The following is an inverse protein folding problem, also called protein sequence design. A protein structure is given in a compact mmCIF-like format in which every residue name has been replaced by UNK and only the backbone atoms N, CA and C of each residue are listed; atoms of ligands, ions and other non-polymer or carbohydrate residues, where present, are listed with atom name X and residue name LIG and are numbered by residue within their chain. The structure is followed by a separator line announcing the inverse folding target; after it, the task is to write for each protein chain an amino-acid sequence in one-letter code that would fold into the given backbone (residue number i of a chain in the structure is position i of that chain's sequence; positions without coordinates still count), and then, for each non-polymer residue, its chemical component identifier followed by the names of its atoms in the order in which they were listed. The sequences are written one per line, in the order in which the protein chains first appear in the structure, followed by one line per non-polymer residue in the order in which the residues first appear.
data_IF_111469553723
#
_entry.id   IF_111469553723
#
_cell.length_a   1.000
_cell.length_b   1.000
_cell.length_c   1.000
_cell.angle_alpha   90.00
_cell.angle_beta   90.00
_cell.angle_gamma   90.00
#
_symmetry.space_group_name_H-M   'P 1'
#
loop_
_entity.id
_entity.type
_entity.pdbx_description
1 polymer ?
#
# COMPACT_ATOMS: atom_id res chain seq x y z
N UNK A 1 -0.36 -5.42 -2.83
CA UNK A 1 -0.57 -5.70 -1.69
C UNK A 1 -1.24 -7.20 -1.01
N UNK A 2 -2.12 -7.76 -1.95
CA UNK A 2 -2.68 -9.68 -1.39
C UNK A 2 -2.09 -10.40 -1.99
N UNK A 3 -1.24 -10.31 -3.28
CA UNK A 3 -0.16 -11.03 -4.37
C UNK A 3 0.82 -10.52 -3.80
N UNK A 4 1.88 -9.48 -2.49
CA UNK A 4 3.06 -9.96 -1.98
C UNK A 4 2.70 -10.75 -0.71
N UNK A 5 1.95 -10.67 -0.11
CA UNK A 5 1.31 -11.47 1.38
C UNK A 5 1.50 -12.68 0.84
N UNK A 6 0.57 -13.24 -0.41
CA UNK A 6 0.42 -14.47 -0.48
C UNK A 6 1.52 -15.17 -1.28
N UNK A 7 2.52 -14.02 -2.29
CA UNK A 7 3.55 -14.95 -2.95
C UNK A 7 4.90 -14.91 -1.63
N UNK A 8 5.05 -14.22 -0.59
CA UNK A 8 6.06 -14.26 0.33
C UNK A 8 7.29 -13.61 -0.70
N UNK A 9 7.87 -14.24 -1.61
CA UNK A 9 9.10 -14.08 -2.59
C UNK A 9 8.81 -12.44 -3.12
N UNK A 10 8.35 -11.42 -2.62
CA UNK A 10 8.19 -10.23 -3.01
C UNK A 10 9.12 -9.25 -2.23
N UNK A 11 10.37 -8.56 -2.52
CA UNK A 11 11.03 -7.83 -1.44
C UNK A 11 10.28 -6.33 -1.16
N UNK A 12 9.81 -5.91 -2.45
CA UNK A 12 9.01 -4.46 -2.23
C UNK A 12 7.89 -4.13 -3.12
N UNK A 13 7.16 -3.68 -2.58
CA UNK A 13 5.78 -3.40 -2.84
C UNK A 13 5.52 -1.70 -2.75
N UNK A 14 5.39 -1.47 -3.85
CA UNK A 14 4.92 0.34 -4.01
C UNK A 14 3.57 0.28 -4.86
N UNK A 15 2.81 1.15 -3.81
CA UNK A 15 1.35 1.88 -3.94
C UNK A 15 1.03 3.18 -4.25
N UNK A 16 0.06 3.01 -4.95
CA UNK A 16 -0.35 4.47 -4.67
C UNK A 16 -0.71 5.29 -3.65
N UNK A 17 -1.30 4.78 -2.53
CA UNK A 17 -1.03 5.16 -1.15
C UNK A 17 0.10 5.55 -0.13
N UNK A 18 1.19 4.82 -0.56
CA UNK A 18 2.44 5.13 -0.29
C UNK A 18 3.37 5.92 -0.96
N UNK A 19 4.03 7.63 -0.70
CA UNK A 19 4.61 7.83 -1.27
C UNK A 19 6.00 7.23 -1.06
N UNK A 20 6.80 7.59 -1.91
CA UNK A 20 8.55 7.47 -2.03
C UNK A 20 9.47 8.10 -2.79
N UNK A 21 10.39 7.98 -2.81
CA UNK A 21 11.33 9.08 -3.54
C UNK A 21 12.34 7.90 -4.03
N UNK A 22 12.89 8.35 -4.88
CA UNK A 22 13.71 7.72 -5.76
C UNK A 22 15.18 7.79 -5.71
N UNK A 23 15.94 8.76 -5.74
CA UNK A 23 17.13 9.04 -5.58
C UNK A 23 17.39 10.03 -4.03
N UNK A 24 18.41 9.85 -3.27
CA UNK A 24 18.92 10.15 -2.02
C UNK A 24 18.46 8.98 -0.48
N UNK A 25 19.36 9.28 0.49
CA UNK A 25 19.53 8.61 1.85
C UNK A 25 18.06 7.86 1.51
N UNK A 26 18.11 6.79 2.08
CA UNK A 26 16.67 5.83 2.50
C UNK A 26 15.99 6.15 0.87
N UNK A 27 16.36 6.57 0.08
CA UNK A 27 15.80 6.19 -1.19
C UNK A 27 15.91 4.77 -1.75
N UNK A 28 14.62 4.79 -2.93
CA UNK A 28 14.41 3.40 -3.25
C UNK A 28 15.59 2.75 -3.98
N UNK A 29 16.57 3.77 -4.78
CA UNK A 29 17.81 3.29 -5.77
C UNK A 29 18.62 2.30 -4.59
N UNK A 30 18.88 3.34 -3.49
CA UNK A 30 19.69 2.78 -2.18
C UNK A 30 19.18 1.55 -1.34
N UNK A 31 18.09 1.15 -1.41
CA UNK A 31 17.54 -0.02 -1.01
C UNK A 31 17.56 -0.86 -2.13
N UNK A 32 17.82 -0.39 -3.46
CA UNK A 32 17.67 -1.82 -4.18
C UNK A 32 18.81 -2.32 -4.34
N UNK A 33 20.36 -1.03 -4.10
CA UNK A 33 21.65 -1.73 -3.79
C UNK A 33 22.18 -2.47 -2.58
N UNK A 34 21.19 -2.14 -1.55
CA UNK A 34 21.53 -3.04 -0.48
C UNK A 34 20.86 -4.07 -0.81
N UNK A 35 20.09 -4.29 -1.08
CA UNK A 35 19.27 -5.69 -1.36
C UNK A 35 19.71 -6.89 -2.10
N UNK A 36 20.32 -5.99 -3.10
CA UNK A 36 21.12 -6.71 -4.40
C UNK A 36 22.35 -7.36 -3.90
N UNK A 37 23.24 -6.33 -2.83
CA UNK A 37 24.39 -6.87 -2.67
C UNK A 37 23.98 -7.80 -1.19
N UNK A 38 23.62 -7.83 -0.55
CA UNK A 38 22.89 -8.83 0.48
C UNK A 38 21.91 -10.47 -0.04
N UNK A 39 21.19 -10.46 -1.04
CA UNK A 39 20.76 -11.37 -1.03
C UNK A 39 21.02 -11.71 -3.03
N UNK A 40 21.28 -11.12 -3.53
CA UNK A 40 22.23 -11.20 -4.99
C UNK A 40 20.64 -11.11 -6.09
N UNK A 41 19.35 -10.83 -5.21
CA UNK A 41 18.36 -10.98 -6.19
C UNK A 41 17.31 -9.92 -5.21
N UNK A 42 16.34 -9.18 -6.08
CA UNK A 42 15.53 -8.50 -5.87
C UNK A 42 13.97 -8.35 -6.66
N UNK A 43 12.87 -8.52 -5.65
CA UNK A 43 11.48 -8.39 -6.61
C UNK A 43 11.02 -7.60 -6.39
N UNK A 44 10.54 -6.31 -7.08
CA UNK A 44 9.59 -5.19 -6.56
C UNK A 44 8.09 -5.81 -7.69
N UNK A 45 7.42 -5.42 -6.75
CA UNK A 45 5.38 -5.17 -7.13
C UNK A 45 5.48 -3.69 -7.02
N UNK A 46 5.16 -3.14 -8.30
CA UNK A 46 4.60 -1.89 -8.35
C UNK A 46 3.27 -1.86 -9.00
N UNK A 47 2.53 -0.85 -8.35
CA UNK A 47 0.89 -0.47 -8.66
C UNK A 47 0.92 0.44 -10.23
N UNK A 48 0.11 0.58 -10.81
CA UNK A 48 -0.11 1.11 -11.98
C UNK A 48 -0.16 2.19 -11.12
N UNK A 49 -1.06 2.83 -10.23
CA UNK A 49 -1.17 4.11 -9.82
C UNK A 49 0.52 4.77 -8.75
N UNK A 50 1.51 3.66 -8.64
CA UNK A 50 2.01 4.28 -7.84
C UNK A 50 3.17 4.92 -8.52
N UNK A 51 3.54 6.44 -8.14
CA UNK A 51 4.63 7.02 -8.17
C UNK A 51 4.20 8.01 -9.74
N UNK A 52 3.37 7.65 -9.70
CA UNK A 52 2.57 9.07 -10.67
C UNK A 52 3.01 10.56 -10.59
N UNK A 53 2.96 10.92 -9.66
CA UNK A 53 3.16 12.39 -9.17
C UNK A 53 5.05 12.48 -9.96
N UNK A 54 5.96 11.28 -9.19
CA UNK A 54 7.38 11.97 -9.88
C UNK A 54 7.83 11.49 -11.37
N UNK A 55 6.08 11.14 -11.73
CA UNK A 55 6.84 10.58 -13.58
C UNK A 55 6.03 12.15 -13.88
N UNK A 56 5.19 12.23 -13.51
CA UNK A 56 4.44 13.84 -13.79
C UNK A 56 5.42 15.27 -14.12
N UNK A 57 6.43 14.92 -13.39
CA UNK A 57 7.56 16.33 -12.64
C UNK A 57 8.66 15.81 -13.79
N UNK A 58 8.82 15.04 -14.20
CA UNK A 58 9.87 14.64 -15.06
C UNK A 58 9.83 14.70 -16.56
N UNK A 59 8.43 14.43 -16.69
CA UNK A 59 8.06 14.58 -18.17
C UNK A 59 7.04 15.56 -18.24
N UNK A 60 6.90 17.06 -19.32
CA UNK A 60 6.52 17.73 -19.21
C UNK A 60 5.11 17.49 -20.14
N UNK A 61 4.37 16.14 -19.66
CA UNK A 61 3.36 15.52 -20.33
C UNK A 61 2.10 16.27 -20.37
N UNK A 62 1.28 16.96 -21.27
CA UNK A 62 -0.03 16.97 -21.11
C UNK A 62 -0.80 15.75 -20.93
N UNK A 63 -1.71 16.58 -19.96
CA UNK A 63 -3.19 15.85 -19.06
C UNK A 63 -3.76 14.92 -20.31
N UNK A 64 -3.21 13.41 -21.32
CA UNK A 64 -4.71 12.83 -22.04
C UNK A 64 -4.97 12.72 -21.61
N UNK A 65 -6.26 12.36 -21.89
CA UNK A 65 -7.58 11.87 -21.19
C UNK A 65 -8.16 10.98 -22.24
N UNK A 66 -8.32 9.69 -21.66
CA UNK A 66 -9.18 8.41 -22.70
C UNK A 66 -10.39 8.98 -23.06
N UNK A 67 -11.11 8.31 -23.93
CA UNK A 67 -11.96 8.56 -24.57
C UNK A 67 -13.66 8.76 -23.69
N UNK A 68 -13.08 8.09 -22.48
CA UNK A 68 -14.26 8.32 -21.45
C UNK A 68 -14.14 9.41 -20.33
N UNK A 69 -12.77 9.85 -20.63
CA UNK A 69 -12.30 11.39 -19.62
C UNK A 69 -11.59 10.94 -18.59
N UNK A 70 -11.04 9.81 -18.64
CA UNK A 70 -10.63 9.42 -17.31
C UNK A 70 -8.83 9.75 -17.92
N UNK A 71 -8.09 10.37 -16.37
CA UNK A 71 -6.43 10.75 -16.81
C UNK A 71 -6.20 9.62 -17.40
N UNK A 72 -5.06 9.67 -18.39
CA UNK A 72 -4.21 8.45 -18.99
C UNK A 72 -3.16 8.30 -18.07
N UNK A 73 -2.92 7.14 -17.48
CA UNK A 73 -1.97 7.12 -16.80
C UNK A 73 -0.85 6.67 -17.40
N UNK A 74 0.62 7.14 -17.29
CA UNK A 74 1.65 6.76 -17.90
C UNK A 74 2.40 5.36 -16.93
N UNK A 75 3.26 4.56 -18.56
CA UNK A 75 3.26 3.23 -17.67
C UNK A 75 5.01 3.50 -16.98
N UNK A 76 4.46 3.41 -15.41
CA UNK A 76 5.62 3.90 -14.54
C UNK A 76 6.82 2.48 -14.16
N UNK A 77 6.27 1.65 -14.60
CA UNK A 77 7.03 0.33 -14.47
C UNK A 77 7.95 0.24 -15.80
N UNK A 78 7.52 0.65 -17.02
CA UNK A 78 8.70 0.85 -17.94
C UNK A 78 9.87 2.24 -17.16
N UNK A 79 9.28 2.89 -17.06
CA UNK A 79 9.70 4.53 -16.53
C UNK A 79 10.80 3.98 -15.03
N UNK A 80 10.09 3.54 -14.30
CA UNK A 80 11.24 2.71 -13.07
C UNK A 80 12.10 1.75 -13.31
N UNK A 81 12.02 0.98 -14.91
CA UNK A 81 12.96 0.28 -14.96
C UNK A 81 14.22 1.38 -15.79
N UNK A 82 14.08 1.98 -16.54
CA UNK A 82 14.62 2.70 -17.05
C UNK A 82 15.71 3.49 -16.37
N UNK A 83 15.22 4.04 -15.49
CA UNK A 83 15.54 5.00 -14.25
C UNK A 83 16.17 4.03 -13.32
N UNK A 84 16.08 2.48 -12.54
CA UNK A 84 16.93 1.63 -12.09
C UNK A 84 18.47 1.64 -13.29
N UNK A 85 18.01 1.07 -14.39
CA UNK A 85 18.91 1.18 -15.07
C UNK A 85 20.61 2.06 -15.53
N UNK A 86 19.51 3.60 -15.35
CA UNK A 86 20.28 4.75 -15.74
C UNK A 86 21.37 4.86 -14.54
N UNK A 87 20.66 4.54 -13.03
CA UNK A 87 21.61 4.81 -11.53
C UNK A 87 22.52 4.02 -11.38
N UNK A 88 22.33 2.79 -12.06
CA UNK A 88 23.65 1.48 -11.64
C UNK A 88 24.64 1.42 -12.95
N UNK A 89 24.50 2.65 -14.30
CA UNK A 89 25.19 2.14 -15.35
C UNK A 89 25.92 3.77 -14.33
N UNK A 90 25.50 4.78 -14.31
CA UNK A 90 26.08 6.30 -13.99
C UNK A 90 26.72 5.81 -12.08
N UNK A 91 26.69 5.11 -11.42
CA UNK A 91 27.61 4.28 -10.28
C UNK A 91 28.66 3.74 -10.67
N UNK A 92 29.09 2.75 -11.80
CA UNK A 92 29.54 1.92 -12.48
C UNK A 92 30.00 0.54 -11.26
N UNK A 93 29.19 0.66 -9.93
CA UNK A 93 29.30 -0.01 -9.22
C UNK A 93 29.10 -1.55 -9.40
N UNK A 94 28.12 -2.01 -10.10
CA UNK A 94 27.65 -3.40 -10.45
C UNK A 94 26.69 -3.78 -11.81
N UNK A 95 26.84 -4.34 -12.62
CA UNK A 95 26.16 -4.86 -13.34
C UNK A 95 24.91 -5.57 -13.16
N UNK A 96 23.85 -5.08 -13.37
CA UNK A 96 22.55 -5.76 -13.21
C UNK A 96 21.53 -6.23 -14.23
N UNK A 97 20.60 -7.43 -14.01
CA UNK A 97 20.08 -7.92 -15.01
C UNK A 97 18.24 -7.72 -14.68
N UNK A 98 17.96 -6.36 -15.40
CA UNK A 98 16.56 -6.29 -14.76
C UNK A 98 15.44 -6.95 -15.86
N UNK A 99 14.60 -7.63 -15.43
CA UNK A 99 13.53 -8.01 -16.40
C UNK A 99 12.06 -7.42 -16.10
N UNK A 100 11.41 -6.79 -16.91
CA UNK A 100 10.54 -6.18 -16.71
C UNK A 100 9.46 -7.01 -17.03
N UNK A 101 8.11 -7.10 -16.46
CA UNK A 101 7.13 -8.07 -16.48
C UNK A 101 5.56 -7.53 -16.59
N UNK A 102 5.11 -7.25 -17.15
CA UNK A 102 3.44 -6.70 -17.21
C UNK A 102 2.73 -7.56 -17.41
N UNK A 103 2.22 -8.15 -16.40
CA UNK A 103 1.12 -9.56 -16.50
C UNK A 103 -0.52 -8.77 -16.86
N UNK A 104 -0.72 -7.41 -17.10
CA UNK A 104 -2.11 -6.58 -17.21
C UNK A 104 -3.02 -7.88 -17.70
N UNK A 105 -2.53 -7.91 -19.26
CA UNK A 105 -3.71 -9.19 -20.07
C UNK A 105 -3.90 -9.99 -19.17
N UNK A 106 -2.66 -10.97 -18.77
CA UNK A 106 -2.60 -12.30 -18.56
C UNK A 106 -3.64 -12.57 -16.73
N UNK A 107 -3.64 -11.37 -15.99
CA UNK A 107 -4.62 -11.43 -14.99
C UNK A 107 -5.78 -10.83 -15.79
N UNK A 108 -6.45 -10.20 -16.61
CA UNK A 108 -7.80 -9.85 -16.45
C UNK A 108 -8.55 -10.33 -17.99
N UNK A 109 -7.63 -11.86 -18.70
CA UNK A 109 -8.08 -12.53 -19.64
C UNK A 109 -8.40 -14.27 -19.62
N UNK A 110 -7.67 -14.02 -18.03
CA UNK A 110 -7.83 -15.28 -17.90
C UNK A 110 -9.38 -15.98 -16.95
N UNK A 111 -9.82 -17.19 -17.39
CA UNK A 111 -11.43 -17.59 -16.76
C UNK A 111 -11.51 -17.26 -15.32
N UNK A 112 -12.50 -16.93 -14.89
CA UNK A 112 -12.78 -16.87 -13.45
C UNK A 112 -12.63 -18.02 -12.36
N UNK A 113 -12.13 -18.13 -11.57
CA UNK A 113 -11.85 -19.13 -10.40
C UNK A 113 -13.29 -19.77 -10.39
N UNK A 114 -13.04 -20.92 -9.22
CA UNK A 114 -15.16 -21.50 -8.78
C UNK A 114 -15.12 -20.58 -7.87
N UNK A 115 -14.49 -20.08 -7.13
CA UNK A 115 -14.86 -18.88 -5.85
C UNK A 115 -15.40 -17.18 -6.39
N UNK A 116 -14.85 -16.88 -7.65
CA UNK A 116 -15.68 -15.76 -8.34
C UNK A 116 -16.59 -16.13 -9.52
N UNK A 117 -16.91 -17.28 -9.86
CA UNK A 117 -18.07 -18.53 -10.60
C UNK A 117 -19.03 -17.66 -9.46
N UNK A 118 -19.25 -18.42 -8.47
CA UNK A 118 -20.53 -18.53 -7.21
C UNK A 118 -20.58 -16.90 -7.34
N UNK A 119 -19.57 -16.30 -6.89
CA UNK A 119 -19.56 -14.81 -6.56
C UNK A 119 -20.32 -13.80 -7.89
N UNK A 120 -20.10 -14.59 -8.83
CA UNK A 120 -20.53 -13.42 -9.81
C UNK A 120 -22.24 -13.98 -10.19
N UNK A 121 -22.34 -15.24 -9.98
CA UNK A 121 -23.70 -15.54 -9.77
C UNK A 121 -24.53 -15.16 -9.12
N UNK A 122 -24.16 -15.31 -7.55
CA UNK A 122 -25.03 -14.51 -6.42
C UNK A 122 -25.06 -13.28 -7.28
N UNK A 123 -24.22 -12.40 -6.94
CA UNK A 123 -24.63 -11.09 -7.74
C UNK A 123 -25.38 -10.86 -8.77
N UNK A 124 -25.16 -11.41 -10.16
CA UNK A 124 -26.19 -11.46 -11.08
C UNK A 124 -28.03 -12.02 -9.90
N UNK A 125 -27.72 -12.80 -10.10
CA UNK A 125 -29.35 -13.22 -9.20
C UNK A 125 -30.03 -12.10 -8.21
N UNK A 126 -29.29 -11.66 -7.69
CA UNK A 126 -29.33 -10.19 -6.77
C UNK A 126 -29.50 -9.12 -7.45
N UNK A 127 -28.83 -8.79 -8.38
CA UNK A 127 -29.31 -7.48 -9.78
C UNK A 127 -30.56 -7.62 -9.99
N UNK A 128 -30.78 -9.27 -10.23
CA UNK A 128 -32.18 -9.62 -11.37
C UNK A 128 -33.47 -9.16 -10.06
N UNK A 129 -32.66 -9.77 -9.49
CA UNK A 129 -33.97 -9.94 -8.03
C UNK A 129 -34.46 -8.48 -7.57
N UNK A 130 -33.44 -7.03 -7.27
CA UNK A 130 -33.54 -6.15 -6.95
C UNK A 130 -34.40 -5.40 -8.24
N UNK A 131 -33.97 -5.59 -9.00
CA UNK A 131 -34.61 -5.06 -10.65
C UNK A 131 -35.93 -5.11 -10.59
N UNK A 132 -36.36 -6.95 -10.37
CA UNK A 132 -37.77 -7.28 -10.40
C UNK A 132 -38.53 -6.96 -9.29
N UNK A 133 -37.94 -6.18 -8.20
CA UNK A 133 -38.61 -5.54 -7.17
C UNK A 133 -38.75 -4.23 -7.44
N UNK A 134 -38.91 -3.89 -8.46
CA UNK A 134 -38.69 -2.30 -8.95
C UNK A 134 -37.21 -0.91 -8.31
N UNK A 135 -36.69 -1.74 -7.83
CA UNK A 135 -35.56 -0.99 -7.41
C UNK A 135 -34.71 -0.35 -8.40
N UNK A 136 -33.98 0.90 -8.45
CA UNK A 136 -33.47 1.40 -9.55
C UNK A 136 -32.62 2.06 -8.91
N UNK A 137 -31.13 2.38 -9.81
CA UNK A 137 -29.96 3.29 -9.59
C UNK A 137 -29.33 2.62 -8.34
N UNK A 138 -29.40 1.31 -8.12
CA UNK A 138 -28.22 0.43 -7.01
C UNK A 138 -27.33 -0.34 -7.61
N UNK A 139 -26.42 -0.89 -6.91
CA UNK A 139 -25.58 -1.81 -7.30
C UNK A 139 -25.65 -2.98 -6.40
N UNK A 140 -26.12 -4.81 -7.01
CA UNK A 140 -25.22 -5.62 -5.46
C UNK A 140 -23.98 -5.51 -5.37
N UNK A 141 -23.72 -5.68 -3.82
CA UNK A 141 -22.35 -5.99 -3.30
C UNK A 141 -22.63 -6.84 -1.89
N UNK A 142 -21.23 -7.41 -1.65
CA UNK A 142 -21.45 -7.85 -0.33
C UNK A 142 -20.60 -6.77 0.68
N UNK A 143 -21.44 -7.11 1.75
CA UNK A 143 -21.26 -6.03 2.82
C UNK A 143 -20.89 -6.89 4.29
N UNK A 144 -19.86 -7.02 4.96
CA UNK A 144 -19.77 -7.67 6.03
C UNK A 144 -20.18 -9.38 5.85
N UNK A 145 -20.22 -9.98 4.31
CA UNK A 145 -20.86 -11.24 4.84
C UNK A 145 -22.01 -11.44 4.09
N UNK A 146 -22.75 -10.13 3.70
CA UNK A 146 -24.25 -10.24 3.05
C UNK A 146 -24.27 -9.55 2.40
N UNK A 147 -25.41 -10.31 0.94
CA UNK A 147 -25.44 -9.82 -0.22
C UNK A 147 -26.74 -8.16 0.13
N UNK A 148 -26.26 -7.37 -0.14
CA UNK A 148 -26.77 -5.85 0.03
C UNK A 148 -26.88 -4.87 -1.36
N UNK A 149 -28.10 -4.15 -1.35
CA UNK A 149 -28.47 -3.22 -2.51
C UNK A 149 -27.78 -2.24 -2.13
N UNK A 150 -26.47 -1.21 -2.63
CA UNK A 150 -25.92 0.12 -2.27
C UNK A 150 -26.26 1.18 -3.52
N UNK A 151 -27.09 2.10 -2.91
CA UNK A 151 -27.17 2.79 -3.95
C UNK A 151 -25.82 3.39 -4.81
N UNK A 152 -26.50 3.82 -5.56
CA UNK A 152 -24.74 4.84 -6.56
C UNK A 152 -24.06 6.18 -6.14
N UNK A 153 -24.96 6.92 -5.92
CA UNK A 153 -24.50 7.88 -4.77
C UNK A 153 -23.40 7.99 -3.78
N UNK A 154 -24.04 6.75 -3.09
CA UNK A 154 -22.96 6.51 -2.10
C UNK A 154 -21.91 5.66 -2.19
N UNK A 155 -21.73 4.99 -3.66
CA UNK A 155 -20.37 4.22 -4.14
C UNK A 155 -19.86 5.23 -4.73
N UNK A 156 -20.29 6.42 -5.47
CA UNK A 156 -19.66 7.73 -6.18
C UNK A 156 -18.62 8.14 -5.20
N UNK A 157 -19.02 8.25 -4.06
CA UNK A 157 -19.49 9.55 -2.66
C UNK A 157 -17.57 8.90 -2.36
N UNK A 158 -17.36 7.77 -2.61
CA UNK A 158 -15.78 7.71 -1.79
C UNK A 158 -15.59 6.47 -2.74
N UNK A 159 -14.08 6.35 -2.70
CA UNK A 159 -12.73 5.65 -3.04
C UNK A 159 -12.17 4.75 -1.78
N UNK A 160 -12.36 3.05 -2.14
CA UNK A 160 -11.97 2.59 -1.26
C UNK A 160 -10.15 2.80 -1.17
N UNK A 161 -9.48 3.00 -0.88
CA UNK A 161 -8.12 3.50 -0.59
C UNK A 161 -7.67 1.85 0.53
N UNK A 162 -6.06 2.21 0.17
CA UNK A 162 -5.31 1.20 1.45
C UNK A 162 -5.22 2.24 2.56
N UNK A 163 -5.83 1.63 3.91
CA UNK A 163 -4.59 2.38 4.77
C UNK A 163 -3.46 1.77 5.19
N UNK A 164 -2.53 2.64 5.41
CA UNK A 164 -0.77 2.52 5.60
C UNK A 164 -0.89 1.90 6.92
N UNK A 165 -1.90 2.60 8.00
CA UNK A 165 -1.62 2.15 9.36
C UNK A 165 -2.23 1.14 9.42
N UNK A 166 -2.96 0.55 8.72
CA UNK A 166 -3.60 -0.97 9.20
C UNK A 166 -2.60 -2.04 9.16
N UNK A 167 -2.94 -3.01 10.15
CA UNK A 167 -2.63 -4.30 10.17
C UNK A 167 -2.32 -4.92 9.05
N UNK A 168 -2.97 -4.90 8.00
CA UNK A 168 -2.75 -5.51 6.97
C UNK A 168 -1.59 -5.05 5.89
N UNK A 169 -1.14 -3.76 6.28
CA UNK A 169 -0.03 -3.11 5.15
C UNK A 169 1.14 -3.53 6.57
N UNK A 170 1.02 -2.94 8.15
CA UNK A 170 2.05 -3.64 8.75
C UNK A 170 2.37 -5.10 9.06
N UNK A 171 1.24 -5.58 8.31
CA UNK A 171 2.08 -7.46 7.49
C UNK A 171 2.85 -7.37 6.56
N UNK A 172 2.22 -6.58 5.86
CA UNK A 172 3.36 -6.55 4.18
C UNK A 172 4.75 -6.30 4.68
N UNK A 173 4.74 -4.99 5.46
CA UNK A 173 5.99 -4.63 5.43
C UNK A 173 7.01 -5.19 6.73
N UNK A 174 6.44 -6.11 7.54
CA UNK A 174 7.23 -6.97 8.53
C UNK A 174 7.46 -8.88 7.44
N UNK A 175 6.78 -8.88 6.58
CA UNK A 175 6.56 -9.85 5.75
C UNK A 175 7.92 -9.48 4.17
N UNK A 176 7.80 -8.53 3.89
CA UNK A 176 9.29 -8.03 2.98
C UNK A 176 10.71 -7.33 3.60
N UNK A 177 10.15 -6.86 4.95
CA UNK A 177 11.34 -6.06 5.23
C UNK A 177 11.78 -4.90 4.84
N UNK A 178 10.91 -4.57 3.97
CA UNK A 178 10.93 -3.15 3.54
C UNK A 178 10.98 -2.11 4.44
N UNK A 179 11.69 -0.97 4.35
CA UNK A 179 12.01 0.48 4.58
C UNK A 179 10.51 1.56 4.51
N UNK A 180 10.28 2.00 5.44
CA UNK A 180 9.20 3.39 4.55
C UNK A 180 10.04 4.31 4.04
N UNK A 181 9.85 4.69 2.77
CA UNK A 181 10.28 5.48 1.16
C UNK A 181 9.80 6.88 1.93
N UNK A 182 9.54 7.41 3.06
CA UNK A 182 9.14 8.47 3.63
C UNK A 182 10.28 9.53 4.27
N UNK A 183 10.11 10.67 3.60
CA UNK A 183 11.36 12.00 3.92
C UNK A 183 10.82 12.32 5.40
N UNK A 184 11.82 12.70 5.90
CA UNK A 184 11.96 13.42 7.42
C UNK A 184 10.86 14.57 7.50
N UNK A 185 10.91 15.33 5.75
CA UNK A 185 10.09 16.14 5.80
C UNK A 185 8.35 15.86 5.39
N UNK A 186 8.15 14.79 5.10
CA UNK A 186 6.89 14.31 5.16
C UNK A 186 6.31 13.80 6.19
N UNK A 187 6.93 13.16 7.14
CA UNK A 187 6.95 13.00 8.24
C UNK A 187 6.20 13.93 9.44
N UNK A 188 6.58 15.46 8.96
CA UNK A 188 7.04 16.90 9.87
C UNK A 188 5.52 17.34 9.32
N UNK A 189 5.22 17.11 7.99
CA UNK A 189 3.69 17.74 6.89
C UNK A 189 2.66 16.68 7.45
N UNK A 190 2.79 15.36 7.74
CA UNK A 190 1.71 14.70 8.36
C UNK A 190 1.56 15.13 9.68
N UNK A 191 2.32 15.26 10.50
CA UNK A 191 1.91 15.73 12.00
C UNK A 191 0.74 16.97 12.02
N UNK A 192 1.45 18.07 11.27
CA UNK A 192 0.68 19.19 11.48
C UNK A 192 -0.44 19.27 10.53
N UNK A 193 -0.71 18.37 9.33
CA UNK A 193 -1.85 18.36 8.79
C UNK A 193 -3.04 17.16 9.61
N UNK A 194 -2.47 16.32 10.54
CA UNK A 194 -3.24 15.66 11.41
C UNK A 194 -3.97 16.33 12.50
N UNK A 195 -3.52 17.68 13.08
CA UNK A 195 -3.67 18.37 13.76
C UNK A 195 -5.16 19.41 13.94
N UNK A 196 -6.09 18.39 13.53
CA UNK A 196 -7.36 19.36 13.71
C UNK A 196 -8.21 18.75 14.99
N UNK A 197 -7.89 18.91 16.03
CA UNK A 197 -8.42 18.79 17.35
C UNK A 197 -9.53 18.09 17.57
N UNK A 198 -9.48 17.08 18.25
CA UNK A 198 -10.25 15.78 19.00
C UNK A 198 -9.33 15.82 20.19
N UNK A 199 -10.13 16.42 21.32
CA UNK A 199 -10.03 15.94 22.54
C UNK A 199 -9.55 14.39 22.81
N UNK A 200 -8.16 13.81 23.30
CA UNK A 200 -8.41 12.91 23.34
C UNK A 200 -7.79 12.60 25.07
N UNK A 201 -8.75 11.31 25.78
CA UNK A 201 -8.72 11.62 27.38
C UNK A 201 -7.27 10.63 27.66
N UNK A 202 -7.07 11.62 28.91
CA UNK A 202 -5.77 11.65 29.06
C UNK A 202 -5.74 9.95 29.66
N UNK A 203 -4.52 9.59 29.36
CA UNK A 203 -4.06 7.88 29.91
C UNK A 203 -3.18 8.34 30.36
N UNK A 204 -2.64 8.86 32.19
CA UNK A 204 -1.36 9.10 32.60
C UNK A 204 -0.36 7.57 32.27
N UNK A 205 0.45 7.61 31.85
CA UNK A 205 1.90 7.13 32.35
C UNK A 205 3.15 7.26 32.39
N UNK A 206 3.23 7.71 34.35
CA UNK A 206 4.42 7.35 34.53
C UNK A 206 5.67 8.10 34.32
N UNK A 207 6.08 9.45 35.12
CA UNK A 207 7.26 9.60 35.21
C UNK A 207 8.57 9.42 35.96
N UNK A 208 10.11 9.40 35.37
CA UNK A 208 11.08 8.47 36.00
C UNK A 208 11.69 8.99 37.49
N UNK A 209 11.89 8.64 38.27
CA UNK A 209 13.10 9.19 39.21
C UNK A 209 13.70 8.32 39.88
N UNK A 210 15.15 8.04 39.40
CA UNK A 210 16.85 7.82 40.15
C UNK A 210 16.14 6.21 40.82
N UNK A 211 17.77 5.74 40.67
CA UNK A 211 18.64 5.38 41.41
C UNK A 211 19.11 6.09 42.63
N UNK A 212 18.83 5.39 43.85
CA UNK A 212 20.35 5.22 44.94
C UNK A 212 20.00 4.50 46.13
N UNK A 213 20.59 3.03 46.64
CA UNK A 213 20.99 3.05 47.57
C UNK A 213 19.76 2.98 49.17
N UNK A 214 19.77 1.87 49.55
CA UNK A 214 19.48 1.93 50.72
C UNK A 214 19.27 0.10 51.50
N UNK A 215 20.16 -0.07 52.58
CA UNK A 215 19.72 -1.47 53.22
C UNK A 215 18.51 -1.69 54.10
N UNK A 216 17.53 -2.83 54.38
CA UNK A 216 17.07 -2.96 55.72
C UNK A 216 15.76 -2.92 55.16
N UNK A 217 14.80 -4.05 55.49
CA UNK A 217 15.03 -5.06 56.64
C UNK A 217 13.67 -6.18 56.42
N UNK A 218 13.81 -7.29 57.08
CA UNK A 218 13.02 -7.93 57.08
C UNK A 218 11.78 -8.15 58.07
N UNK A 219 10.88 -8.70 57.98
CA UNK A 219 9.74 -8.64 58.34
C UNK A 219 8.50 -9.77 57.88
N UNK A 220 9.09 -11.09 58.19
CA UNK A 220 7.86 -12.30 58.52
C UNK A 220 6.30 -11.55 59.01
N UNK A 221 5.58 -12.53 58.25
CA UNK A 221 4.65 -13.27 59.14
C UNK A 221 3.44 -13.56 58.37
N UNK A 222 3.12 -14.61 58.36
CA UNK A 222 1.51 -15.48 58.43
C UNK A 222 0.05 -15.33 57.03
N UNK A 223 0.10 -16.66 56.47
CA UNK A 223 -1.08 -17.27 56.05
C UNK A 223 -1.98 -17.03 56.95
N UNK A 224 -2.90 -17.34 56.13
CA UNK A 224 -4.47 -17.44 56.38
C UNK A 224 -4.81 -18.08 54.93
#
# INVERSE_FOLDING_TARGET
MYATLASRDVDCCLIPESPFYLDGEGGLFEYIEKQLKENGHMVIVIAEGAGQELLSESKQSRNQQDASGNKLLQDVGLWISHKIKDYFSRQKTMAINLKYIDPTYMIRAVPSNASDNVYCTLLAQSAVHGAMAGYTGFTSGLVNGRQTYIPFYRIIEKQNNVVITDRMWARLLSSTNQPSFMSDKDVTEENISGGKKGEGPATQLLDNGNCADGVLGKKEVSSV
#
